data_IF_838439252653
#
_entry.id   IF_838439252653
#
_cell.length_a   1.000
_cell.length_b   1.000
_cell.length_c   1.000
_cell.angle_alpha   90.00
_cell.angle_beta   90.00
_cell.angle_gamma   90.00
#
_symmetry.space_group_name_H-M   'P 1'
#
loop_
_entity.id
_entity.type
_entity.pdbx_description
1 polymer ?
#
# COMPACT_ATOMS: atom_id res chain seq x y z
N UNK A 1 -15.13 0.38 -35.16
CA UNK A 1 -15.89 1.44 -35.10
C UNK A 1 -14.82 2.72 -35.29
N UNK A 2 -15.48 3.86 -35.94
CA UNK A 2 -14.29 4.88 -36.51
C UNK A 2 -14.10 6.28 -35.60
N UNK A 3 -12.79 6.55 -35.43
CA UNK A 3 -12.42 7.74 -36.04
C UNK A 3 -12.61 9.07 -35.12
N UNK A 4 -11.95 9.75 -34.55
CA UNK A 4 -12.40 11.34 -34.24
C UNK A 4 -11.71 12.57 -33.04
N UNK A 5 -10.43 12.61 -33.59
CA UNK A 5 -9.79 13.90 -33.72
C UNK A 5 -9.52 14.66 -32.42
N UNK A 6 -8.08 14.92 -32.11
CA UNK A 6 -7.23 15.92 -32.24
C UNK A 6 -7.64 17.46 -32.30
N UNK A 7 -7.17 18.15 -31.21
CA UNK A 7 -6.71 19.45 -31.32
C UNK A 7 -7.94 20.77 -31.05
N UNK A 8 -7.74 21.24 -29.99
CA UNK A 8 -7.87 22.76 -29.73
C UNK A 8 -7.89 23.23 -28.33
N UNK A 9 -6.37 23.54 -28.05
CA UNK A 9 -5.76 24.30 -26.96
C UNK A 9 -4.75 25.49 -27.56
N UNK A 10 -5.01 26.26 -29.04
CA UNK A 10 -3.99 27.72 -28.40
C UNK A 10 -4.71 28.89 -28.42
N UNK A 11 -5.03 28.86 -26.91
CA UNK A 11 -5.19 31.13 -26.68
C UNK A 11 -4.97 30.90 -25.29
N UNK A 12 -3.71 31.56 -24.81
CA UNK A 12 -3.69 31.64 -23.32
C UNK A 12 -3.56 33.62 -23.52
N UNK A 13 -4.79 33.70 -22.93
CA UNK A 13 -4.63 34.96 -22.75
C UNK A 13 -4.19 35.10 -21.15
N UNK A 14 -3.48 36.17 -21.26
CA UNK A 14 -3.28 37.03 -19.79
C UNK A 14 -4.28 37.10 -19.21
N UNK A 15 -4.16 37.08 -17.58
CA UNK A 15 -4.98 37.14 -16.71
C UNK A 15 -4.36 37.42 -15.08
N UNK A 16 -3.98 38.45 -14.80
CA UNK A 16 -2.95 38.64 -13.27
C UNK A 16 -3.67 38.64 -12.26
N UNK A 17 -2.51 37.82 -11.12
CA UNK A 17 -2.64 38.44 -9.91
C UNK A 17 -3.96 38.34 -8.79
N UNK A 18 -4.01 37.50 -8.07
CA UNK A 18 -3.90 37.57 -6.68
C UNK A 18 -3.21 36.47 -5.69
N UNK A 19 -1.80 36.85 -5.34
CA UNK A 19 -1.78 36.60 -3.83
C UNK A 19 -2.62 36.73 -2.87
N UNK A 20 -3.42 35.93 -2.27
CA UNK A 20 -3.26 35.99 -0.24
C UNK A 20 -2.42 34.52 0.27
N UNK A 21 -1.30 35.33 0.92
CA UNK A 21 -0.90 34.68 2.27
C UNK A 21 -2.19 33.85 2.79
N UNK A 22 -2.04 32.59 3.36
CA UNK A 22 -2.43 32.28 4.44
C UNK A 22 -1.81 31.20 5.60
N UNK A 23 -1.10 31.63 6.00
CA UNK A 23 -0.68 31.58 7.52
C UNK A 23 -0.55 29.71 7.70
N UNK A 24 0.30 29.33 7.69
CA UNK A 24 0.87 28.16 8.69
C UNK A 24 0.14 27.96 10.37
N UNK A 25 -1.04 26.96 10.36
CA UNK A 25 -1.21 26.52 11.82
C UNK A 25 -1.47 25.07 11.67
N UNK A 26 -0.20 24.17 12.21
CA UNK A 26 -0.41 22.78 13.22
C UNK A 26 -1.14 22.26 13.69
N UNK A 27 -1.69 21.23 13.42
CA UNK A 27 -2.17 20.33 14.11
C UNK A 27 -1.79 18.78 13.99
N UNK A 28 -0.96 17.71 14.76
CA UNK A 28 -0.90 16.81 14.66
C UNK A 28 -2.60 16.11 15.19
N UNK A 29 -2.92 15.00 14.84
CA UNK A 29 -3.82 14.07 15.10
C UNK A 29 -3.65 12.82 14.61
N UNK A 30 -3.00 11.60 14.62
CA UNK A 30 -3.49 10.66 13.99
C UNK A 30 -3.85 9.83 15.17
N UNK A 31 -4.96 8.94 14.59
CA UNK A 31 -5.37 7.68 15.81
C UNK A 31 -4.90 6.50 15.18
N UNK A 32 -4.23 6.00 16.06
CA UNK A 32 -3.89 4.33 15.79
C UNK A 32 -5.11 3.93 16.93
N UNK A 33 -5.88 3.10 15.68
CA UNK A 33 -7.01 2.24 16.44
C UNK A 33 -6.81 0.67 16.21
N UNK A 34 -5.34 0.30 17.39
CA UNK A 34 -5.71 -1.41 17.08
C UNK A 34 -6.78 -2.13 18.05
N UNK A 35 -7.34 -2.42 16.87
CA UNK A 35 -8.53 -3.71 17.23
C UNK A 35 -8.10 -4.66 18.56
N UNK A 36 -8.19 -4.60 19.80
CA UNK A 36 -7.64 -6.14 20.32
C UNK A 36 -9.32 -6.38 20.44
N UNK A 37 -9.34 -7.94 20.69
CA UNK A 37 -10.62 -8.49 20.45
C UNK A 37 -11.60 -8.76 21.57
N UNK A 38 -13.05 -8.19 21.51
CA UNK A 38 -13.63 -8.33 22.44
C UNK A 38 -14.61 -9.26 22.46
N UNK A 39 -13.75 -10.90 23.54
CA UNK A 39 -15.19 -11.79 24.17
C UNK A 39 -16.01 -11.24 25.28
N UNK A 40 -17.10 -11.65 25.08
CA UNK A 40 -18.32 -11.88 25.70
C UNK A 40 -18.47 -12.10 27.17
N UNK A 41 -18.52 -11.03 28.13
CA UNK A 41 -18.59 -11.32 29.61
C UNK A 41 -19.47 -11.66 29.75
N UNK A 42 -19.37 -12.83 30.71
CA UNK A 42 -20.32 -13.72 31.43
C UNK A 42 -20.09 -13.44 33.03
N UNK A 43 -20.92 -13.43 33.94
CA UNK A 43 -21.47 -13.10 35.12
C UNK A 43 -20.39 -14.03 35.91
N UNK A 44 -19.61 -13.57 36.84
CA UNK A 44 -19.34 -14.82 37.86
C UNK A 44 -19.46 -13.56 39.40
N UNK A 45 -19.42 -13.75 40.14
CA UNK A 45 -19.45 -13.49 41.71
C UNK A 45 -18.40 -13.64 42.29
N UNK A 46 -18.01 -12.28 43.05
CA UNK A 46 -17.08 -12.38 44.07
C UNK A 46 -17.30 -13.18 45.31
N UNK A 47 -16.45 -13.81 45.93
CA UNK A 47 -16.45 -13.91 47.10
C UNK A 47 -14.87 -14.29 47.70
N UNK A 48 -15.15 -13.59 49.01
CA UNK A 48 -13.51 -13.69 49.69
C UNK A 48 -12.36 -15.01 49.65
N UNK A 49 -11.08 -14.65 49.77
CA UNK A 49 -10.10 -15.22 50.53
C UNK A 49 -9.13 -14.57 51.00
N UNK A 50 -8.34 -13.49 51.74
CA UNK A 50 -7.94 -13.76 53.19
C UNK A 50 -6.34 -14.68 52.89
N UNK A 51 -5.19 -13.41 53.00
CA UNK A 51 -4.05 -13.69 53.95
C UNK A 51 -3.52 -15.21 53.71
N UNK A 52 -2.05 -14.33 53.41
CA UNK A 52 -0.85 -15.49 53.61
C UNK A 52 0.61 -14.78 54.12
N UNK A 53 0.67 -15.41 55.60
CA UNK A 53 1.83 -14.87 55.82
C UNK A 53 3.13 -16.27 55.64
N UNK A 54 4.00 -15.61 55.71
CA UNK A 54 5.23 -16.35 56.03
C UNK A 54 5.80 -17.87 56.01
N UNK A 55 7.22 -18.01 55.79
CA UNK A 55 8.09 -18.59 56.21
C UNK A 55 8.30 -20.52 56.06
N UNK A 56 9.34 -20.71 55.57
CA UNK A 56 10.52 -21.29 56.44
C UNK A 56 11.55 -21.90 55.69
N UNK A 57 12.87 -21.59 55.99
CA UNK A 57 14.41 -21.84 55.79
C UNK A 57 14.41 -23.56 55.59
N UNK A 58 15.31 -23.73 54.43
CA UNK A 58 15.99 -25.52 54.82
C UNK A 58 17.40 -25.25 53.66
N UNK A 59 18.42 -24.98 54.50
CA UNK A 59 19.50 -25.09 53.86
C UNK A 59 19.90 -26.68 52.99
N UNK A 60 21.02 -26.34 52.32
CA UNK A 60 21.08 -27.68 51.09
C UNK A 60 22.42 -26.92 50.51
N UNK A 61 23.57 -27.16 50.79
CA UNK A 61 24.46 -27.47 50.63
C UNK A 61 24.87 -28.10 49.62
N UNK A 62 25.01 -28.17 48.36
CA UNK A 62 25.34 -29.52 47.31
C UNK A 62 26.61 -28.66 46.86
N UNK A 63 28.14 -29.62 46.56
CA UNK A 63 28.85 -29.94 46.05
C UNK A 63 29.22 -29.12 44.55
N UNK A 64 30.18 -28.19 44.67
CA UNK A 64 30.93 -27.02 43.73
C UNK A 64 31.52 -28.40 42.81
N UNK A 65 31.34 -28.96 42.07
CA UNK A 65 32.33 -29.63 41.07
C UNK A 65 32.71 -28.44 40.78
N UNK A 66 34.05 -28.27 40.36
CA UNK A 66 35.39 -27.70 39.45
C UNK A 66 35.23 -28.39 38.10
N UNK A 67 34.82 -28.22 37.25
CA UNK A 67 34.49 -28.39 35.85
C UNK A 67 35.53 -27.59 35.10
N UNK A 68 36.32 -27.77 34.48
CA UNK A 68 37.50 -26.93 33.49
C UNK A 68 37.08 -25.94 32.60
N UNK A 69 37.21 -24.25 33.12
CA UNK A 69 36.19 -23.64 32.13
C UNK A 69 37.03 -24.21 30.67
N UNK A 70 36.18 -23.78 29.75
CA UNK A 70 36.64 -23.90 28.43
C UNK A 70 36.07 -22.55 27.98
N UNK A 71 37.36 -21.89 27.45
CA UNK A 71 37.18 -20.78 27.02
C UNK A 71 36.05 -20.31 26.09
N UNK A 72 35.01 -19.62 26.55
CA UNK A 72 34.21 -19.69 25.65
C UNK A 72 34.43 -18.64 24.17
N UNK A 73 34.82 -19.36 23.33
CA UNK A 73 35.41 -18.44 22.04
C UNK A 73 33.59 -17.42 21.46
N UNK A 74 34.16 -16.28 22.11
CA UNK A 74 33.30 -14.80 21.95
C UNK A 74 33.00 -14.96 20.30
N UNK A 75 31.75 -15.10 20.03
CA UNK A 75 31.38 -14.91 18.62
C UNK A 75 31.21 -13.50 18.65
N UNK A 76 32.18 -12.99 18.03
CA UNK A 76 31.92 -11.62 17.36
C UNK A 76 31.31 -11.08 16.48
N UNK A 77 29.81 -10.68 17.08
CA UNK A 77 28.90 -10.61 16.54
C UNK A 77 29.23 -9.18 15.39
N UNK A 78 29.28 -9.91 14.23
CA UNK A 78 29.23 -8.56 13.53
C UNK A 78 28.01 -7.68 13.24
N UNK A 79 28.10 -6.76 13.58
CA UNK A 79 26.96 -5.54 13.40
C UNK A 79 27.00 -5.26 12.26
N UNK A 80 25.85 -5.49 11.40
CA UNK A 80 25.55 -5.25 10.31
C UNK A 80 25.00 -3.76 9.78
N UNK A 81 25.43 -3.43 9.18
CA UNK A 81 25.88 -1.73 8.90
C UNK A 81 24.54 -1.41 8.54
N UNK A 82 23.42 -0.71 9.56
CA UNK A 82 22.06 0.06 8.89
C UNK A 82 22.27 0.53 8.41
N UNK A 83 21.95 0.19 6.86
CA UNK A 83 21.64 0.63 5.57
C UNK A 83 20.58 1.66 5.71
N UNK A 84 21.13 3.53 5.53
CA UNK A 84 20.63 4.51 5.97
C UNK A 84 19.18 4.48 5.18
N UNK A 85 17.62 3.85 6.11
CA UNK A 85 16.73 4.15 5.48
C UNK A 85 16.55 5.18 4.78
N UNK A 86 15.90 5.47 3.40
CA UNK A 86 16.08 6.86 2.56
C UNK A 86 14.66 7.31 3.30
N UNK A 87 14.92 8.85 3.73
CA UNK A 87 13.77 9.19 4.29
C UNK A 87 12.96 9.82 2.72
N UNK A 88 11.66 9.19 2.75
CA UNK A 88 10.46 9.52 1.99
C UNK A 88 10.00 10.80 1.81
N UNK A 89 10.41 11.94 1.33
CA UNK A 89 9.32 12.99 1.90
C UNK A 89 7.94 12.67 1.86
N UNK A 90 7.34 12.61 3.21
CA UNK A 90 6.08 12.43 3.07
C UNK A 90 5.33 13.38 2.13
N UNK A 91 4.03 13.46 1.47
CA UNK A 91 3.59 14.17 0.89
C UNK A 91 4.27 14.77 -0.59
N UNK A 92 4.53 14.04 -1.25
CA UNK A 92 5.34 14.55 -2.35
C UNK A 92 5.94 13.24 -3.30
N UNK A 93 4.38 12.02 -3.22
CA UNK A 93 4.86 10.87 -3.98
C UNK A 93 4.25 11.04 -5.32
N UNK A 94 2.89 11.93 -5.64
CA UNK A 94 2.77 11.99 -6.58
C UNK A 94 3.28 12.48 -7.88
N UNK A 95 2.92 12.06 -9.44
CA UNK A 95 3.63 12.91 -10.31
C UNK A 95 4.06 13.81 -10.47
N UNK A 96 5.12 13.98 -10.52
CA UNK A 96 5.95 15.28 -10.21
C UNK A 96 5.17 16.09 -11.26
N UNK A 97 5.25 17.63 -11.47
CA UNK A 97 4.61 18.73 -12.00
C UNK A 97 3.28 18.76 -12.64
N UNK A 98 2.53 17.72 -11.66
CA UNK A 98 1.21 17.56 -11.77
C UNK A 98 0.12 18.29 -10.62
N UNK A 99 -0.54 18.17 -10.95
CA UNK A 99 -1.89 18.62 -9.69
C UNK A 99 -1.87 17.74 -9.06
N UNK A 100 -1.37 16.79 -8.48
CA UNK A 100 -1.56 15.06 -7.80
C UNK A 100 -0.14 14.88 -7.30
N UNK A 101 0.55 15.90 -7.51
CA UNK A 101 2.77 15.57 -6.67
C UNK A 101 2.10 15.74 -5.51
N UNK A 102 1.35 16.70 -4.73
CA UNK A 102 1.12 16.83 -3.07
C UNK A 102 0.25 15.93 -2.54
N UNK A 103 -0.44 15.04 -3.15
CA UNK A 103 -1.73 13.75 -2.87
C UNK A 103 -1.41 13.35 -1.77
N UNK A 104 -1.87 13.40 -0.43
CA UNK A 104 -1.40 12.43 0.74
C UNK A 104 -1.84 10.55 0.74
N UNK A 105 -2.82 10.48 -0.39
CA UNK A 105 -3.15 9.26 -0.71
C UNK A 105 -2.13 8.45 -1.45
N UNK A 106 -0.91 8.91 -2.19
CA UNK A 106 -0.22 8.07 -2.42
C UNK A 106 1.32 8.09 -1.36
N UNK A 107 1.21 8.83 -0.08
CA UNK A 107 1.73 8.15 0.66
C UNK A 107 0.90 7.10 1.71
N UNK A 108 -0.16 7.43 1.55
CA UNK A 108 -0.87 6.13 2.00
C UNK A 108 -0.28 4.36 1.19
N UNK A 109 -0.45 5.10 -0.29
CA UNK A 109 -0.21 3.55 -0.97
C UNK A 109 1.30 3.00 -0.86
N UNK A 110 2.40 4.34 -0.63
CA UNK A 110 3.45 3.85 -0.51
C UNK A 110 3.60 3.02 0.88
N UNK A 111 2.75 3.44 2.24
CA UNK A 111 2.81 3.17 3.07
C UNK A 111 2.65 1.51 3.43
N UNK A 112 0.80 1.67 2.33
CA UNK A 112 0.42 0.11 2.35
C UNK A 112 1.49 -0.91 1.81
N UNK A 113 2.57 -0.36 0.74
CA UNK A 113 3.15 -1.53 -0.01
C UNK A 113 4.15 -1.42 0.57
N UNK A 114 4.19 -0.94 1.76
CA UNK A 114 6.17 -1.06 2.91
C UNK A 114 5.67 -2.27 3.88
N UNK A 115 3.96 -2.04 4.13
CA UNK A 115 3.06 -2.38 5.88
C UNK A 115 3.11 -4.56 4.82
N UNK A 116 2.49 -3.97 3.43
CA UNK A 116 1.93 -5.66 3.15
C UNK A 116 3.00 -6.35 2.31
N UNK A 117 3.11 -5.98 1.78
CA UNK A 117 4.65 -6.24 0.60
C UNK A 117 5.75 -5.80 1.20
N UNK A 118 6.78 -6.02 2.15
CA UNK A 118 7.94 -5.42 2.37
C UNK A 118 9.43 -6.41 2.07
N UNK A 119 8.75 -6.99 1.39
CA UNK A 119 9.77 -8.47 0.53
C UNK A 119 9.25 -8.75 -0.40
N UNK A 120 8.67 -7.48 -1.08
CA UNK A 120 8.27 -7.69 -3.13
C UNK A 120 9.81 -7.73 -3.42
N UNK A 121 9.56 -8.56 -4.85
CA UNK A 121 10.85 -8.67 -5.95
C UNK A 121 10.04 -8.20 -7.12
N UNK A 122 8.90 -7.97 -7.29
CA UNK A 122 8.14 -7.56 -8.70
C UNK A 122 7.32 -7.00 -8.41
N UNK A 123 7.22 -5.78 -9.03
CA UNK A 123 5.84 -5.22 -8.71
C UNK A 123 5.11 -4.17 -10.45
N UNK A 124 3.79 -4.25 -10.38
CA UNK A 124 2.93 -3.84 -11.25
C UNK A 124 2.05 -2.57 -11.11
N UNK A 125 2.40 -1.45 -11.70
CA UNK A 125 1.22 -0.38 -12.01
C UNK A 125 0.73 -0.89 -12.77
N UNK A 126 -0.88 -0.75 -12.50
CA UNK A 126 -1.93 -0.50 -13.77
C UNK A 126 -2.03 1.03 -13.55
N UNK A 127 -2.09 1.48 -15.31
CA UNK A 127 -2.33 2.69 -15.73
C UNK A 127 -1.60 4.14 -14.95
N UNK A 128 -0.23 3.25 -15.07
CA UNK A 128 0.56 4.68 -14.49
C UNK A 128 0.87 6.17 -15.50
N UNK A 129 1.42 7.27 -15.50
CA UNK A 129 1.22 7.69 -15.94
C UNK A 129 2.86 8.46 -16.59
N UNK A 130 2.95 9.25 -17.12
CA UNK A 130 4.04 9.67 -17.59
C UNK A 130 5.15 9.22 -16.24
N UNK A 131 5.05 10.12 -15.23
CA UNK A 131 6.13 9.80 -13.94
C UNK A 131 4.93 8.42 -13.26
N UNK A 132 5.69 7.19 -13.06
CA UNK A 132 4.98 6.23 -12.71
C UNK A 132 5.66 6.36 -11.16
N UNK A 133 4.44 5.97 -10.00
CA UNK A 133 4.64 5.92 -8.69
C UNK A 133 5.33 4.81 -8.35
N UNK A 134 5.66 3.64 -8.90
CA UNK A 134 6.46 2.62 -8.40
C UNK A 134 7.82 3.00 -8.44
N UNK A 135 8.28 4.00 -9.10
CA UNK A 135 9.70 4.13 -8.84
C UNK A 135 10.08 4.60 -7.63
N UNK A 136 9.58 5.00 -6.85
CA UNK A 136 9.27 5.00 -5.30
C UNK A 136 9.66 4.14 -4.54
N UNK A 137 9.49 2.95 -5.20
CA UNK A 137 9.31 1.55 -4.32
C UNK A 137 10.95 1.01 -4.77
N UNK A 138 11.77 1.65 -3.65
CA UNK A 138 13.33 1.40 -3.96
C UNK A 138 13.89 -0.18 -3.45
N UNK A 139 12.99 -0.80 -2.79
CA UNK A 139 13.36 -1.95 -2.57
C UNK A 139 12.41 -3.36 -3.42
N UNK A 140 11.59 -3.07 -4.27
CA UNK A 140 11.40 -3.84 -4.91
C UNK A 140 12.18 -3.64 -6.53
N UNK A 141 12.76 -4.55 -6.93
CA UNK A 141 14.34 -4.10 -8.14
C UNK A 141 13.08 -4.62 -9.59
N UNK A 142 12.56 -5.49 -9.64
CA UNK A 142 11.47 -5.51 -10.86
C UNK A 142 10.47 -4.39 -10.87
N UNK A 143 10.15 -3.84 -11.80
CA UNK A 143 9.21 -2.60 -11.88
C UNK A 143 8.12 -2.63 -13.12
N UNK A 144 7.06 -2.66 -13.58
CA UNK A 144 6.65 -3.18 -14.77
C UNK A 144 5.16 -1.89 -14.56
N UNK A 145 5.10 -0.92 -15.77
CA UNK A 145 4.30 -0.38 -15.77
C UNK A 145 3.34 -0.87 -16.94
N UNK A 146 1.98 -0.87 -17.09
CA UNK A 146 1.05 -1.35 -18.06
C UNK A 146 -0.01 -0.21 -18.36
N UNK A 147 0.09 0.38 -19.78
CA UNK A 147 -1.20 2.13 -19.62
C UNK A 147 -1.40 1.77 -21.42
N UNK A 148 -2.63 2.49 -21.84
CA UNK A 148 -2.93 2.29 -23.40
C UNK A 148 -2.12 3.39 -23.86
N UNK A 149 -1.46 4.59 -23.26
CA UNK A 149 -1.14 5.19 -23.78
C UNK A 149 0.14 5.37 -23.38
N UNK A 150 1.43 6.15 -24.41
CA UNK A 150 2.32 6.74 -24.84
C UNK A 150 2.76 7.61 -24.13
N UNK A 151 2.20 7.58 -22.41
CA UNK A 151 2.32 9.15 -21.39
C UNK A 151 3.70 8.61 -21.12
N UNK A 152 5.26 7.85 -22.06
CA UNK A 152 6.36 7.83 -21.84
C UNK A 152 6.76 8.74 -22.37
N UNK A 153 7.26 9.75 -21.75
CA UNK A 153 8.59 10.99 -21.98
C UNK A 153 9.68 10.51 -22.70
N UNK A 154 10.06 10.89 -23.77
CA UNK A 154 11.32 9.88 -24.69
C UNK A 154 12.53 9.92 -23.52
N UNK A 155 12.56 10.17 -22.39
CA UNK A 155 13.66 9.59 -21.50
C UNK A 155 13.30 8.70 -20.54
N UNK A 156 12.66 7.09 -20.94
CA UNK A 156 12.36 6.39 -20.32
C UNK A 156 13.36 5.50 -19.19
N UNK A 157 14.62 5.59 -19.24
CA UNK A 157 15.95 5.28 -18.46
C UNK A 157 16.19 5.33 -17.31
N UNK A 158 15.77 6.65 -16.37
CA UNK A 158 15.72 6.94 -15.63
C UNK A 158 15.35 6.12 -14.40
N UNK A 159 14.32 5.65 -14.57
CA UNK A 159 13.27 5.09 -13.66
C UNK A 159 13.37 3.63 -13.04
N UNK A 160 14.39 2.86 -13.79
CA UNK A 160 13.99 1.42 -13.59
C UNK A 160 13.07 1.40 -13.69
N UNK A 161 11.69 1.48 -14.53
CA UNK A 161 10.69 1.04 -14.91
C UNK A 161 10.58 0.77 -16.05
N UNK A 162 9.73 -0.89 -16.52
CA UNK A 162 9.23 -1.45 -17.46
C UNK A 162 8.20 -0.81 -17.76
N UNK A 163 8.28 -0.36 -19.18
CA UNK A 163 6.91 0.33 -19.47
C UNK A 163 6.09 -0.53 -20.86
N UNK A 164 5.18 -0.74 -20.73
CA UNK A 164 4.33 -1.67 -21.54
C UNK A 164 2.65 -0.53 -22.03
N UNK A 165 2.84 -0.38 -23.68
CA UNK A 165 1.67 0.10 -24.07
C UNK A 165 0.98 -0.75 -24.34
N UNK A 166 -0.21 -0.98 -23.12
CA UNK A 166 -1.42 -1.72 -23.72
C UNK A 166 -2.22 -1.35 -22.94
N UNK A 167 -3.67 -1.66 -23.28
CA UNK A 167 -4.75 -1.55 -22.49
C UNK A 167 -4.46 -2.84 -21.16
N UNK A 168 -5.04 -2.95 -20.18
CA UNK A 168 -4.48 -3.66 -19.20
C UNK A 168 -5.76 -4.48 -19.14
N UNK A 169 -7.16 -4.30 -19.71
CA UNK A 169 -8.48 -5.45 -19.75
C UNK A 169 -7.92 -6.29 -20.28
N UNK A 170 -7.01 -6.18 -21.68
CA UNK A 170 -6.62 -7.27 -22.58
C UNK A 170 -5.28 -7.68 -22.90
N UNK A 171 -4.32 -6.31 -21.89
CA UNK A 171 -2.94 -7.31 -21.81
C UNK A 171 -3.28 -8.13 -21.28
N UNK A 172 -2.23 -9.78 -21.81
CA UNK A 172 -2.03 -11.05 -21.03
C UNK A 172 -0.56 -11.13 -20.12
N UNK A 173 -0.51 -11.30 -19.48
CA UNK A 173 0.77 -11.32 -18.29
C UNK A 173 1.27 -12.29 -19.11
N UNK A 174 2.81 -12.87 -19.20
CA UNK A 174 3.82 -13.49 -19.49
C UNK A 174 3.40 -15.56 -18.52
N UNK A 175 3.73 -16.11 -18.83
CA UNK A 175 3.20 -17.46 -18.61
C UNK A 175 3.89 -17.51 -17.70
N UNK A 176 3.74 -18.63 -16.40
CA UNK A 176 4.38 -18.31 -14.96
C UNK A 176 4.59 -17.41 -14.27
N UNK A 177 4.28 -15.94 -15.04
CA UNK A 177 4.67 -14.68 -13.94
C UNK A 177 3.30 -14.52 -13.21
N UNK A 178 3.80 -14.06 -11.74
CA UNK A 178 3.00 -13.22 -10.74
C UNK A 178 3.47 -12.46 -10.18
N UNK A 179 3.04 -11.45 -10.47
CA UNK A 179 3.58 -10.14 -9.16
C UNK A 179 3.61 -9.99 -7.70
N UNK A 180 4.44 -9.63 -6.73
CA UNK A 180 4.80 -9.94 -5.34
C UNK A 180 3.38 -8.80 -4.94
N UNK A 181 3.14 -7.36 -5.80
CA UNK A 181 2.60 -6.38 -5.69
C UNK A 181 1.88 -5.90 -6.82
N UNK A 182 0.76 -5.76 -6.84
CA UNK A 182 -0.01 -4.89 -8.11
C UNK A 182 -0.64 -3.39 -7.31
N UNK A 183 -0.44 -2.39 -7.87
CA UNK A 183 -0.48 -1.09 -7.31
C UNK A 183 -1.74 -0.73 -8.87
N UNK A 184 -2.68 0.08 -8.36
CA UNK A 184 -3.75 0.52 -9.61
C UNK A 184 -4.49 1.82 -8.84
N UNK A 185 -3.96 2.72 -9.38
CA UNK A 185 -4.46 4.14 -8.72
C UNK A 185 -4.95 4.98 -9.77
N UNK A 186 -6.19 5.20 -8.98
CA UNK A 186 -7.66 6.12 -10.07
C UNK A 186 -7.71 5.84 -10.94
N UNK A 187 -7.93 4.28 -11.45
CA UNK A 187 -8.17 3.58 -12.91
C UNK A 187 -9.55 2.87 -12.96
N UNK A 188 -9.99 2.67 -11.89
CA UNK A 188 -10.99 1.42 -11.97
C UNK A 188 -12.44 2.41 -12.14
N UNK A 189 -12.66 3.58 -11.78
CA UNK A 189 -13.27 4.47 -11.67
C UNK A 189 -13.90 4.65 -13.22
N UNK A 190 -13.09 4.11 -14.08
CA UNK A 190 -12.99 5.09 -15.83
C UNK A 190 -13.60 3.77 -16.43
N UNK A 191 -13.11 2.55 -15.51
CA UNK A 191 -13.79 1.04 -15.93
C UNK A 191 -14.89 0.52 -16.22
N UNK A 192 -15.73 0.50 -17.65
CA UNK A 192 -17.29 0.46 -17.65
C UNK A 192 -17.28 -1.00 -16.73
N UNK A 193 -16.34 -2.20 -17.03
CA UNK A 193 -16.36 -3.45 -16.71
C UNK A 193 -15.46 -3.35 -15.28
N UNK A 194 -16.15 -2.48 -14.50
CA UNK A 194 -14.90 -2.80 -13.18
C UNK A 194 -14.56 -4.08 -12.71
N UNK A 195 -15.75 -5.04 -12.42
CA UNK A 195 -15.95 -5.64 -12.03
C UNK A 195 -14.93 -6.92 -12.10
N UNK A 196 -14.85 -7.24 -13.38
CA UNK A 196 -14.06 -8.18 -14.28
C UNK A 196 -12.75 -7.75 -14.32
N UNK A 197 -12.44 -6.51 -14.43
CA UNK A 197 -11.06 -5.78 -14.41
C UNK A 197 -10.65 -5.90 -13.19
N UNK A 198 -11.06 -5.29 -12.19
CA UNK A 198 -10.67 -5.95 -10.42
C UNK A 198 -10.30 -7.16 -10.57
N UNK A 199 -10.94 -8.22 -10.64
CA UNK A 199 -11.02 -10.03 -10.56
C UNK A 199 -9.69 -10.31 -11.43
N UNK A 200 -9.08 -9.34 -12.16
CA UNK A 200 -8.04 -10.18 -12.88
C UNK A 200 -6.80 -9.57 -11.99
N UNK A 201 -6.84 -8.85 -11.48
CA UNK A 201 -5.60 -8.30 -10.43
C UNK A 201 -4.98 -9.18 -9.09
N UNK A 202 -6.36 -10.37 -9.28
CA UNK A 202 -6.16 -11.86 -8.35
C UNK A 202 -5.54 -12.78 -9.29
N UNK A 203 -5.50 -12.56 -10.67
CA UNK A 203 -4.80 -13.51 -11.25
C UNK A 203 -3.37 -12.95 -12.04
N UNK A 204 -3.30 -11.49 -11.42
CA UNK A 204 -2.00 -11.18 -11.55
C UNK A 204 -0.57 -10.92 -10.48
N UNK A 205 -0.98 -10.58 -9.71
CA UNK A 205 -0.68 -10.26 -8.41
C UNK A 205 -0.93 -10.73 -6.71
N UNK A 206 -0.07 -11.21 -5.85
CA UNK A 206 -0.14 -12.00 -4.67
C UNK A 206 -0.46 -10.70 -4.09
N UNK A 207 -0.08 -9.55 -3.37
CA UNK A 207 -0.74 -8.45 -2.84
C UNK A 207 -1.46 -7.28 -3.54
N UNK A 208 -2.31 -6.74 -3.84
CA UNK A 208 -3.02 -5.78 -4.43
C UNK A 208 -3.29 -4.73 -3.55
N UNK A 209 -2.99 -3.67 -3.93
CA UNK A 209 -3.26 -2.02 -3.41
C UNK A 209 -3.74 -1.35 -4.49
N UNK A 210 -5.02 -1.11 -4.20
CA UNK A 210 -5.89 -0.18 -5.34
C UNK A 210 -6.54 1.32 -4.71
N UNK A 211 -6.42 2.13 -5.56
CA UNK A 211 -7.28 3.01 -5.18
C UNK A 211 -8.35 3.42 -5.70
N UNK A 212 -9.59 4.08 -5.24
CA UNK A 212 -10.87 5.05 -6.04
C UNK A 212 -10.91 6.45 -5.07
N UNK A 213 -11.89 7.21 -6.26
CA UNK A 213 -12.27 8.66 -5.47
C UNK A 213 -13.46 7.66 -4.59
N UNK A 214 -13.56 8.34 -3.62
CA UNK A 214 -14.94 8.12 -1.97
C UNK A 214 -15.46 9.32 -2.65
N UNK A 215 -17.25 8.55 -3.17
CA UNK A 215 -18.57 9.22 -3.02
C UNK A 215 -18.27 10.50 -4.27
N UNK A 216 -17.64 10.24 -5.20
CA UNK A 216 -17.32 11.77 -5.92
C UNK A 216 -18.56 11.70 -7.05
N UNK A 217 -18.91 13.06 -7.03
CA UNK A 217 -20.16 13.19 -7.82
C UNK A 217 -19.56 13.08 -9.36
N UNK A 218 -21.09 12.65 -10.17
CA UNK A 218 -20.31 12.22 -11.33
C UNK A 218 -19.72 13.33 -12.40
N UNK A 219 -18.77 13.06 -13.12
CA UNK A 219 -17.93 13.95 -14.13
C UNK A 219 -17.99 12.90 -15.04
N UNK A 220 -17.38 13.55 -16.63
CA UNK A 220 -17.99 13.32 -17.43
C UNK A 220 -16.67 12.20 -17.86
N UNK A 221 -15.39 11.62 -17.24
CA UNK A 221 -14.57 10.89 -17.69
C UNK A 221 -14.83 9.54 -16.66
N UNK A 222 -15.80 9.84 -15.64
CA UNK A 222 -16.15 8.72 -14.65
C UNK A 222 -17.01 7.63 -15.39
N UNK A 223 -17.26 6.35 -15.11
CA UNK A 223 -17.92 5.01 -15.32
C UNK A 223 -18.71 4.96 -13.98
N UNK A 224 -17.97 5.41 -12.72
CA UNK A 224 -18.19 4.91 -11.34
C UNK A 224 -18.65 5.94 -10.98
N UNK A 225 -19.40 6.52 -9.89
CA UNK A 225 -19.36 7.73 -9.26
C UNK A 225 -19.93 6.78 -7.82
N UNK A 226 -19.80 7.90 -6.90
CA UNK A 226 -20.51 7.53 -5.61
C UNK A 226 -19.62 6.37 -4.71
N UNK A 227 -18.37 6.14 -5.39
CA UNK A 227 -17.96 4.79 -4.80
C UNK A 227 -17.53 4.62 -3.71
N UNK A 228 -18.31 3.42 -2.90
CA UNK A 228 -17.86 3.18 -1.06
C UNK A 228 -17.32 1.85 -1.50
N UNK A 229 -16.84 1.36 0.47
CA UNK A 229 -16.45 0.01 0.09
C UNK A 229 -17.42 -0.92 -0.32
N UNK A 230 -18.71 -0.97 -0.07
CA UNK A 230 -19.86 -1.87 -0.55
C UNK A 230 -19.26 -1.88 -2.35
N UNK A 231 -19.31 -1.28 -3.00
CA UNK A 231 -18.46 -1.06 -4.40
C UNK A 231 -17.21 -1.47 -4.07
N UNK A 232 -16.46 -1.42 -3.31
CA UNK A 232 -15.34 -2.40 -3.84
C UNK A 232 -15.31 -3.72 -3.55
N UNK A 233 -15.87 -4.18 -2.56
CA UNK A 233 -16.05 -5.28 -1.98
C UNK A 233 -17.10 -6.19 -2.84
N UNK A 234 -18.11 -5.81 -3.84
CA UNK A 234 -18.83 -5.93 -4.83
C UNK A 234 -17.72 -6.46 -5.99
N UNK A 235 -16.91 -5.26 -6.66
CA UNK A 235 -16.08 -5.87 -7.77
C UNK A 235 -14.75 -7.04 -7.38
N UNK A 236 -14.24 -7.10 -6.11
CA UNK A 236 -13.30 -7.98 -5.48
C UNK A 236 -13.97 -8.93 -5.58
N UNK A 237 -14.86 -8.95 -4.90
CA UNK A 237 -15.72 -10.44 -4.26
C UNK A 237 -14.76 -11.78 -5.40
N UNK A 238 -15.11 -12.92 -4.91
CA UNK A 238 -15.01 -13.18 -3.51
C UNK A 238 -14.22 -12.63 -2.64
N UNK A 239 -12.80 -11.93 -3.17
CA UNK A 239 -11.71 -11.57 -2.19
C UNK A 239 -12.60 -10.30 -1.09
N UNK A 240 -11.88 -10.13 -0.07
CA UNK A 240 -12.24 -9.24 1.14
C UNK A 240 -10.87 -8.49 1.52
N UNK A 241 -10.77 -6.87 1.21
CA UNK A 241 -9.75 -6.11 1.77
C UNK A 241 -9.36 -6.26 3.30
N UNK A 242 -8.21 -6.82 3.53
CA UNK A 242 -7.47 -7.19 5.04
C UNK A 242 -7.18 -6.10 5.17
N UNK A 243 -7.12 -4.82 4.70
CA UNK A 243 -7.18 -3.26 5.04
C UNK A 243 -7.82 -2.04 4.24
N UNK A 244 -8.51 -1.15 4.78
CA UNK A 244 -8.62 0.06 3.87
C UNK A 244 -8.66 1.06 4.80
N UNK A 245 -8.38 2.24 3.77
CA UNK A 245 -8.50 3.82 4.47
C UNK A 245 -8.91 4.32 3.71
N UNK A 246 -10.18 5.91 4.49
CA UNK A 246 -10.19 6.75 3.37
C UNK A 246 -9.05 8.02 3.40
N UNK A 247 -8.49 8.55 2.75
CA UNK A 247 -7.68 9.67 2.67
C UNK A 247 -8.12 10.85 2.31
N UNK A 248 -8.02 11.70 2.88
CA UNK A 248 -8.26 13.37 2.38
C UNK A 248 -7.38 14.22 2.17
N UNK A 249 -7.54 14.18 1.17
CA UNK A 249 -6.93 15.78 -0.01
C UNK A 249 -7.80 16.80 0.03
N UNK A 250 -8.00 17.36 0.81
CA UNK A 250 -8.44 19.23 0.85
C UNK A 250 -10.00 18.78 1.07
N UNK A 251 -11.09 18.61 0.20
CA UNK A 251 -12.27 18.26 -0.08
C UNK A 251 -12.45 17.03 -0.67
N UNK A 252 -11.64 16.53 -0.85
CA UNK A 252 -11.65 14.92 -2.05
C UNK A 252 -10.87 14.15 -1.23
N UNK A 253 -11.91 13.25 -0.91
CA UNK A 253 -11.25 11.96 -0.61
C UNK A 253 -11.09 10.70 -1.73
N UNK A 254 -10.17 9.80 -0.76
CA UNK A 254 -9.87 8.40 -1.62
C UNK A 254 -10.18 7.63 -1.19
N UNK A 255 -10.64 6.06 -1.15
CA UNK A 255 -10.75 4.83 -0.90
C UNK A 255 -9.21 4.40 -1.36
N UNK A 256 -8.35 3.94 -0.22
CA UNK A 256 -7.23 2.81 -0.51
C UNK A 256 -7.56 1.49 -0.13
N UNK A 257 -7.89 0.37 -0.79
CA UNK A 257 -8.23 -1.01 -0.30
C UNK A 257 -6.76 -1.72 -0.70
N UNK A 258 -6.47 -2.68 0.27
CA UNK A 258 -5.27 -3.67 0.07
C UNK A 258 -6.37 -5.49 0.77
N UNK A 259 -5.56 -5.70 -0.59
CA UNK A 259 -5.81 -7.68 -0.63
C UNK A 259 -4.91 -8.22 -0.64
N UNK A 260 -5.25 -9.78 -0.38
CA UNK A 260 -4.10 -10.63 -0.77
C UNK A 260 -5.00 -11.66 -1.59
N UNK A 261 -4.08 -12.21 -2.30
CA UNK A 261 -4.98 -13.45 -2.96
C UNK A 261 -4.25 -14.81 -2.46
N UNK A 262 -5.21 -15.59 -2.02
CA UNK A 262 -5.53 -17.01 -2.63
C UNK A 262 -4.16 -17.62 -1.74
N UNK A 263 -3.03 -17.66 -2.75
CA UNK A 263 -2.20 -18.15 -2.72
C UNK A 263 -0.87 -17.41 -2.06
N UNK A 264 -1.31 -15.88 -1.71
CA UNK A 264 -0.24 -15.31 -0.91
C UNK A 264 -0.32 -15.92 0.68
N UNK A 265 -1.61 -15.97 0.94
CA UNK A 265 -2.57 -15.94 1.95
C UNK A 265 -1.75 -17.42 2.29
N UNK A 266 -1.64 -18.43 1.44
CA UNK A 266 -1.13 -19.94 1.77
C UNK A 266 0.41 -19.90 1.89
N UNK A 267 0.69 -18.58 1.17
CA UNK A 267 2.64 -18.83 1.33
C UNK A 267 3.29 -18.47 2.54
N UNK A 268 2.28 -17.33 3.35
CA UNK A 268 2.37 -16.41 4.34
C UNK A 268 2.23 -17.52 5.50
N UNK A 269 1.28 -18.19 5.44
CA UNK A 269 0.76 -19.51 6.33
C UNK A 269 2.03 -20.54 6.68
N UNK A 270 2.86 -21.48 5.40
CA UNK A 270 3.54 -21.97 5.70
C UNK A 270 4.62 -21.37 5.76
N UNK A 271 5.06 -20.02 5.51
CA UNK A 271 6.45 -19.31 6.44
C UNK A 271 6.39 -19.77 7.89
N UNK A 272 5.46 -19.16 8.47
CA UNK A 272 5.17 -19.02 9.86
C UNK A 272 5.13 -20.36 10.51
N UNK A 273 4.93 -21.56 9.98
CA UNK A 273 4.95 -23.05 10.50
C UNK A 273 6.43 -23.32 10.57
#
# INVERSE_FOLDING_TARGET
>A
FFFGLIQHLSKINHTERRISEYSTQTSDTVYYCCRFCFLPKKNLRMQHYASFTALLFFAGASLFRMGTFKTKQSHMMVVEEQKKVPIVPIGSLGPAGSGRENLKYYDMIYYSAKEFAPDAKSVLEVGCTADPFIKHLDWIPEKQCVAPYSAYGEDTNADNVERIVEDFAVWEKPEGVRYDLLICSQVVEHIKDAENFVQKFFDVADTIIFSVPHRWRPTADHKHHYIDMKTIEKWASPHMPISSSIVKDGKLERIIAVFESESATETKLRRRR
#
